data_IF_286265113805
#
_entry.id   IF_286265113805
#
_cell.length_a   1.000
_cell.length_b   1.000
_cell.length_c   1.000
_cell.angle_alpha   90.00
_cell.angle_beta   90.00
_cell.angle_gamma   90.00
#
_symmetry.space_group_name_H-M   'P 1'
#
loop_
_entity.id
_entity.type
_entity.pdbx_description
1 polymer ?
#
# COMPACT_ATOMS: atom_id res chain seq x y z
N UNK A 1 -6.45 10.77 -9.33
CA UNK A 1 -5.46 9.88 -10.21
C UNK A 1 -5.39 8.15 -9.67
N UNK A 2 -5.58 7.45 -10.63
CA UNK A 2 -5.13 5.96 -10.49
C UNK A 2 -3.57 5.71 -10.54
N UNK A 3 -3.14 4.98 -9.98
CA UNK A 3 -1.93 3.91 -10.75
C UNK A 3 -2.26 2.44 -10.18
N UNK A 4 -1.79 1.95 -11.97
CA UNK A 4 -1.94 0.50 -11.58
C UNK A 4 -0.71 0.11 -11.93
N UNK A 5 -0.47 -0.51 -10.55
CA UNK A 5 0.82 -1.96 -10.90
C UNK A 5 0.34 -2.55 -12.24
N UNK A 6 2.15 -3.01 -12.47
CA UNK A 6 2.09 -3.74 -13.83
C UNK A 6 2.31 -5.27 -13.18
N UNK A 7 3.73 -5.39 -11.82
CA UNK A 7 3.75 -6.26 -11.43
C UNK A 7 3.23 -7.30 -10.51
N UNK A 8 2.36 -7.47 -10.38
CA UNK A 8 1.51 -8.81 -9.50
C UNK A 8 2.68 -9.69 -9.00
N UNK A 9 3.24 -9.63 -8.22
CA UNK A 9 4.01 -10.92 -7.36
C UNK A 9 3.49 -11.53 -6.12
N UNK A 10 2.56 -11.95 -6.61
CA UNK A 10 1.79 -12.98 -4.89
C UNK A 10 2.35 -14.41 -5.54
N UNK A 11 2.90 -14.75 -4.23
CA UNK A 11 3.57 -16.30 -3.92
C UNK A 11 2.81 -16.96 -2.76
N UNK A 12 1.89 -16.11 -1.97
CA UNK A 12 0.91 -16.31 -1.19
C UNK A 12 -0.53 -16.01 -1.37
N UNK A 13 -1.55 -17.02 -1.01
CA UNK A 13 -2.80 -15.99 -1.18
C UNK A 13 -3.01 -15.49 -0.58
N UNK A 14 -3.43 -13.65 -0.54
CA UNK A 14 -3.80 -13.02 0.26
C UNK A 14 -5.14 -12.66 0.68
N UNK A 15 -4.83 -13.49 1.53
CA UNK A 15 -6.18 -14.26 2.43
C UNK A 15 -6.74 -13.09 3.26
N UNK A 16 -5.82 -12.16 3.74
CA UNK A 16 -6.20 -11.06 4.59
C UNK A 16 -6.49 -9.68 4.15
N UNK A 17 -5.71 -9.48 3.05
CA UNK A 17 -6.33 -8.55 1.42
C UNK A 17 -7.79 -8.74 0.76
N UNK A 18 -8.40 -10.01 0.79
CA UNK A 18 -9.70 -10.10 0.16
C UNK A 18 -10.52 -10.19 1.18
N UNK A 19 -10.10 -10.98 2.89
CA UNK A 19 -11.33 -10.91 3.96
C UNK A 19 -11.19 -9.04 4.44
N UNK A 20 -10.65 -8.54 4.00
CA UNK A 20 -10.93 -6.95 4.56
C UNK A 20 -11.72 -5.98 3.10
N UNK A 21 -11.42 -6.64 1.79
CA UNK A 21 -12.57 -5.65 1.13
C UNK A 21 -13.24 -6.57 1.03
N UNK A 22 -13.54 -8.08 1.33
CA UNK A 22 -14.58 -8.37 1.62
C UNK A 22 -15.61 -8.14 2.62
N UNK A 23 -14.98 -7.81 4.00
CA UNK A 23 -15.27 -7.10 5.17
C UNK A 23 -16.07 -5.50 4.64
N UNK A 24 -15.29 -5.01 4.25
CA UNK A 24 -15.45 -3.60 3.99
C UNK A 24 -16.76 -3.54 2.67
N UNK A 25 -16.63 -4.40 1.84
CA UNK A 25 -18.20 -4.43 0.96
C UNK A 25 -19.19 -5.10 1.89
N UNK A 26 -18.93 -5.95 2.52
CA UNK A 26 -20.62 -6.20 3.83
C UNK A 26 -21.08 -5.07 4.86
N UNK A 27 -20.16 -4.19 4.84
CA UNK A 27 -20.21 -2.99 5.99
C UNK A 27 -21.08 -1.91 5.17
N UNK A 28 -21.19 -1.99 3.61
CA UNK A 28 -22.14 -1.11 2.74
C UNK A 28 -23.50 -1.56 2.87
N UNK A 29 -23.97 -2.25 3.31
CA UNK A 29 -25.27 -3.10 3.70
C UNK A 29 -25.69 -2.16 5.04
N UNK A 30 -24.83 -1.87 5.75
CA UNK A 30 -25.12 -1.31 6.91
C UNK A 30 -25.91 0.24 7.23
N UNK A 31 -27.41 0.32 7.48
CA UNK A 31 -27.68 2.01 7.01
C UNK A 31 -27.38 2.76 7.69
N UNK A 32 -26.88 2.49 9.32
CA UNK A 32 -26.29 3.33 10.54
C UNK A 32 -24.87 3.96 10.02
N UNK A 33 -24.28 4.21 9.05
CA UNK A 33 -22.73 4.53 8.49
C UNK A 33 -22.55 5.39 10.33
N UNK A 34 -23.15 6.45 10.62
CA UNK A 34 -22.71 7.13 11.62
C UNK A 34 -22.63 6.83 13.11
N UNK A 35 -23.24 6.05 13.35
CA UNK A 35 -22.85 5.03 14.38
C UNK A 35 -21.73 4.45 14.47
N UNK A 36 -20.94 4.46 13.53
CA UNK A 36 -19.61 3.42 13.28
C UNK A 36 -18.61 4.47 13.19
N UNK A 37 -18.57 5.34 12.95
CA UNK A 37 -18.21 6.47 12.87
C UNK A 37 -17.19 7.14 14.01
N UNK A 38 -16.06 7.18 13.44
CA UNK A 38 -15.11 8.20 14.70
C UNK A 38 -15.43 9.58 14.90
N UNK A 39 -15.60 10.20 15.81
CA UNK A 39 -16.20 11.69 15.93
C UNK A 39 -14.86 12.17 17.27
N UNK A 40 -13.83 12.82 16.88
CA UNK A 40 -13.47 13.64 17.35
C UNK A 40 -13.93 13.77 18.98
N UNK A 41 -14.82 15.06 19.36
CA UNK A 41 -15.47 15.46 20.26
C UNK A 41 -16.93 14.02 21.09
N UNK A 42 -17.11 13.12 20.44
CA UNK A 42 -17.91 12.40 21.16
C UNK A 42 -17.63 10.90 21.80
N UNK A 43 -16.44 10.37 21.10
CA UNK A 43 -15.98 9.51 21.65
C UNK A 43 -14.58 8.79 21.28
N UNK A 44 -14.22 8.91 22.65
CA UNK A 44 -12.24 7.40 22.22
C UNK A 44 -12.52 6.61 22.24
N UNK A 45 -13.06 6.01 21.46
CA UNK A 45 -13.05 4.46 21.76
C UNK A 45 -13.39 3.59 21.06
N UNK A 46 -14.27 2.67 20.98
CA UNK A 46 -14.73 1.22 19.90
C UNK A 46 -14.21 2.20 18.63
N UNK A 47 -14.95 3.27 18.50
CA UNK A 47 -14.91 3.74 16.83
C UNK A 47 -13.74 4.25 16.44
N UNK A 48 -12.77 4.47 17.11
CA UNK A 48 -11.47 4.39 16.35
C UNK A 48 -10.80 3.27 15.59
N UNK A 49 -11.40 2.14 16.01
CA UNK A 49 -11.14 0.70 15.32
C UNK A 49 -12.52 0.30 14.14
N UNK A 50 -13.51 0.61 15.00
CA UNK A 50 -14.41 -0.02 14.00
C UNK A 50 -14.90 0.73 12.74
N UNK A 51 -14.05 2.02 12.41
CA UNK A 51 -14.40 3.54 11.53
C UNK A 51 -13.58 3.21 10.45
N UNK A 52 -12.32 2.25 10.73
CA UNK A 52 -11.43 1.71 9.49
C UNK A 52 -12.27 0.57 8.28
N UNK A 53 -13.10 0.19 8.63
CA UNK A 53 -13.81 -0.99 8.24
C UNK A 53 -14.78 -0.53 6.88
N UNK A 54 -15.62 0.91 7.76
CA UNK A 54 -16.38 1.23 6.65
C UNK A 54 -16.15 2.27 5.65
N UNK A 55 -16.90 2.86 4.82
CA UNK A 55 -16.90 3.61 3.75
C UNK A 55 -18.03 4.58 3.41
N UNK A 56 -18.23 5.49 2.99
CA UNK A 56 -18.73 6.53 2.89
C UNK A 56 -19.69 6.23 1.77
N UNK A 57 -19.56 5.74 0.71
CA UNK A 57 -20.17 5.51 0.19
C UNK A 57 -19.55 4.27 -1.08
N UNK A 58 -20.23 3.61 -1.91
CA UNK A 58 -19.84 2.70 -3.04
C UNK A 58 -18.19 3.10 -3.91
N UNK A 59 -18.63 4.37 -3.86
CA UNK A 59 -17.37 4.47 -5.18
C UNK A 59 -16.20 5.09 -4.15
N UNK A 60 -16.61 5.17 -3.05
CA UNK A 60 -14.92 5.11 -2.06
C UNK A 60 -14.84 3.58 -1.70
N UNK A 61 -15.55 2.72 -1.46
CA UNK A 61 -15.16 1.22 -1.26
C UNK A 61 -14.64 0.79 -2.30
N UNK A 62 -14.97 1.34 -3.76
CA UNK A 62 -14.55 0.24 -5.03
C UNK A 62 -12.84 0.89 -5.35
N UNK A 63 -12.95 2.22 -5.20
CA UNK A 63 -11.23 2.52 -5.20
C UNK A 63 -10.32 2.29 -3.81
N UNK A 64 -11.21 2.35 -2.66
CA UNK A 64 -10.11 1.37 -2.00
C UNK A 64 -9.90 0.17 -2.25
N UNK A 65 -10.79 -0.81 -2.57
CA UNK A 65 -11.04 -2.28 -2.95
C UNK A 65 -9.62 -2.42 -4.36
N UNK A 66 -9.86 -1.68 -5.20
CA UNK A 66 -8.96 -1.83 -6.29
C UNK A 66 -7.47 -1.35 -5.37
N UNK A 67 -7.37 -0.64 -4.74
CA UNK A 67 -5.93 -0.03 -3.98
C UNK A 67 -5.47 -1.24 -3.03
N UNK A 68 -6.34 -1.93 -2.30
CA UNK A 68 -6.20 -2.65 -1.30
C UNK A 68 -5.79 -4.02 -2.63
N UNK A 69 -6.66 -4.28 -3.45
CA UNK A 69 -5.93 -5.88 -4.62
C UNK A 69 -4.78 -5.22 -5.14
N UNK A 70 -4.52 -4.18 -5.55
CA UNK A 70 -3.49 -3.76 -6.14
C UNK A 70 -2.30 -3.84 -5.49
N UNK A 71 -1.98 -3.45 -4.36
CA UNK A 71 -0.62 -3.12 -3.44
C UNK A 71 -0.49 -4.21 -1.80
N UNK A 72 -1.68 -4.10 -1.39
CA UNK A 72 -1.91 -4.80 -0.48
C UNK A 72 -1.13 -6.02 -0.34
N UNK A 73 -1.76 -6.61 -1.34
CA UNK A 73 -1.63 -8.30 -1.38
C UNK A 73 -0.20 -8.83 -1.72
N UNK A 74 0.72 -7.87 -2.29
CA UNK A 74 2.35 -7.72 -2.25
C UNK A 74 3.15 -7.26 -0.89
N UNK A 75 2.63 -6.66 0.04
CA UNK A 75 2.21 -6.07 1.41
C UNK A 75 2.21 -7.32 2.66
N UNK A 76 1.10 -8.11 2.02
CA UNK A 76 0.82 -8.66 2.41
C UNK A 76 1.94 -9.76 2.68
N UNK A 77 2.00 -10.55 1.38
CA UNK A 77 3.15 -11.91 0.94
C UNK A 77 4.60 -11.54 1.70
N UNK A 78 4.57 -10.35 1.48
CA UNK A 78 6.89 -9.82 1.98
C UNK A 78 6.49 -10.05 3.67
N UNK A 79 5.41 -9.41 4.38
CA UNK A 79 5.51 -9.42 5.76
C UNK A 79 4.63 -10.47 6.59
N UNK A 80 3.96 -11.03 5.83
CA UNK A 80 3.25 -12.36 6.24
C UNK A 80 1.77 -12.02 6.93
N UNK A 81 0.77 -12.82 7.21
CA UNK A 81 -1.00 -12.51 7.02
C UNK A 81 -0.84 -11.83 8.82
N UNK A 82 -0.12 -12.33 9.73
CA UNK A 82 -0.33 -11.72 10.53
C UNK A 82 0.09 -10.05 11.37
N UNK A 83 1.38 -10.41 10.47
CA UNK A 83 2.23 -8.62 10.34
C UNK A 83 1.01 -7.39 9.56
N UNK A 84 0.70 -7.96 8.24
CA UNK A 84 -0.15 -7.54 7.59
C UNK A 84 -1.56 -7.05 8.57
N UNK A 85 -2.11 -8.00 9.26
CA UNK A 85 -3.17 -7.51 9.54
C UNK A 85 -3.03 -6.46 11.04
N UNK A 86 -1.59 -6.18 12.05
CA UNK A 86 -1.50 -5.36 12.86
C UNK A 86 -1.12 -3.96 11.91
N UNK A 87 -0.38 -4.18 10.65
CA UNK A 87 -0.28 -2.92 10.34
C UNK A 87 -1.54 -2.42 9.74
N UNK A 88 -2.18 -3.30 9.08
CA UNK A 88 -3.27 -2.62 8.84
C UNK A 88 -4.76 -2.01 9.72
N UNK A 89 -4.25 -2.45 10.82
CA UNK A 89 -4.66 -1.78 11.76
C UNK A 89 -4.38 -0.38 12.68
N UNK A 90 -2.73 -0.34 12.72
CA UNK A 90 -2.05 0.32 13.13
C UNK A 90 -2.43 1.56 12.33
N UNK A 91 -2.14 1.53 10.79
CA UNK A 91 -2.05 2.69 9.91
C UNK A 91 -3.63 3.61 10.12
N UNK A 92 -4.63 2.57 10.14
CA UNK A 92 -6.06 3.28 10.35
C UNK A 92 -6.08 3.81 11.76
N UNK A 93 -5.79 3.49 12.59
CA UNK A 93 -5.34 3.99 14.42
C UNK A 93 -5.31 5.36 14.11
N UNK A 94 -3.55 4.95 13.30
CA UNK A 94 -2.68 6.21 13.24
C UNK A 94 -3.64 7.50 12.36
N UNK A 95 -4.28 6.95 11.54
CA UNK A 95 -5.25 7.94 10.39
C UNK A 95 -5.96 8.89 11.40
N UNK A 96 -6.37 7.96 12.41
CA UNK A 96 -7.80 8.31 13.01
C UNK A 96 -7.22 9.16 14.55
N UNK A 97 -6.10 9.04 14.63
CA UNK A 97 -5.13 10.07 16.21
C UNK A 97 -4.55 10.91 15.72
N UNK A 98 -4.04 10.73 14.15
CA UNK A 98 -3.61 12.33 13.46
C UNK A 98 -5.27 13.15 13.19
N UNK A 99 -5.99 12.85 12.59
CA UNK A 99 -7.63 13.30 12.45
C UNK A 99 -7.44 14.61 13.90
N UNK A 100 -7.94 13.20 15.19
CA UNK A 100 -8.23 14.02 16.48
C UNK A 100 -7.33 14.74 16.37
N UNK A 101 -6.21 14.56 16.37
CA UNK A 101 -5.02 15.57 17.22
C UNK A 101 -4.73 16.65 16.59
N UNK A 102 -5.42 17.33 15.27
CA UNK A 102 -5.39 18.48 14.79
C UNK A 102 -6.98 19.32 14.42
N UNK A 103 -8.06 17.74 15.15
CA UNK A 103 -8.96 18.37 15.34
C UNK A 103 -9.45 18.25 16.43
N UNK A 104 -9.66 18.12 17.82
CA UNK A 104 -9.43 17.80 18.73
C UNK A 104 -11.12 17.95 19.38
N UNK A 105 -11.67 19.16 18.56
CA UNK A 105 -13.06 19.58 19.00
C UNK A 105 -14.16 19.21 17.83
N UNK A 106 -13.73 18.63 17.21
CA UNK A 106 -14.50 18.71 15.98
C UNK A 106 -15.49 17.56 16.38
N UNK A 107 -16.66 17.98 15.29
CA UNK A 107 -18.27 17.15 15.64
C UNK A 107 -18.36 16.43 14.19
N UNK A 108 -17.25 16.59 13.48
CA UNK A 108 -16.63 15.92 12.23
C UNK A 108 -16.56 14.12 12.36
N UNK A 109 -17.22 13.62 11.72
CA UNK A 109 -17.35 12.10 11.78
C UNK A 109 -16.36 12.24 10.60
N UNK A 110 -15.32 10.93 10.91
CA UNK A 110 -14.65 10.25 9.82
C UNK A 110 -14.02 8.69 9.57
N UNK A 111 -14.50 8.16 8.29
CA UNK A 111 -14.47 6.88 8.39
C UNK A 111 -13.36 6.67 6.94
N UNK A 112 -13.19 5.60 7.07
CA UNK A 112 -12.87 5.03 6.20
C UNK A 112 -11.34 4.14 6.50
N UNK A 113 -11.14 3.70 5.25
CA UNK A 113 -10.09 2.72 5.03
C UNK A 113 -8.86 3.26 4.34
N UNK A 114 -9.22 4.48 3.71
CA UNK A 114 -8.16 5.33 3.40
C UNK A 114 -7.17 5.50 3.52
N UNK A 115 -6.68 6.21 5.05
CA UNK A 115 -5.71 6.10 5.86
C UNK A 115 -5.08 4.82 5.77
N UNK A 116 -5.82 3.48 6.13
CA UNK A 116 -5.04 2.23 6.35
C UNK A 116 -4.01 2.21 4.86
N UNK A 117 -4.34 2.63 3.31
CA UNK A 117 -4.09 2.45 2.40
C UNK A 117 -3.11 3.47 2.14
N UNK A 118 -3.15 4.81 2.38
CA UNK A 118 -1.57 5.28 2.31
C UNK A 118 -0.70 4.56 3.39
N UNK A 119 -1.14 4.16 4.44
CA UNK A 119 0.57 3.22 5.09
C UNK A 119 0.79 2.28 4.40
N UNK A 120 -0.01 1.50 3.73
CA UNK A 120 0.37 0.82 2.91
C UNK A 120 1.22 0.71 1.67
N UNK A 121 0.37 1.96 0.94
CA UNK A 121 1.40 2.62 0.02
C UNK A 121 2.73 2.95 0.10
N UNK A 122 3.10 3.82 1.62
CA UNK A 122 4.01 4.27 1.75
C UNK A 122 4.95 3.11 2.08
N UNK A 123 4.65 1.82 2.36
CA UNK A 123 5.84 0.55 2.53
C UNK A 123 5.78 0.13 1.45
N UNK A 124 4.74 0.11 0.51
CA UNK A 124 5.03 -0.59 -1.06
C UNK A 124 6.07 0.20 -1.62
N UNK A 125 6.22 2.04 -1.37
CA UNK A 125 7.07 2.77 -2.51
C UNK A 125 8.59 2.48 -1.60
N UNK A 126 8.65 1.72 -0.67
CA UNK A 126 10.15 1.41 -0.28
C UNK A 126 10.32 -0.42 -0.80
N UNK A 127 9.72 -1.08 -0.43
CA UNK A 127 9.85 -2.15 -0.78
C UNK A 127 10.20 -2.26 -2.84
N UNK A 128 9.14 -2.16 -3.33
CA UNK A 128 9.18 -1.97 -4.57
C UNK A 128 9.18 -0.86 -5.45
N UNK A 129 10.51 -0.21 -5.17
CA UNK A 129 11.00 1.27 -6.11
C UNK A 129 10.91 1.40 -7.82
N UNK A 130 10.80 0.15 -7.98
CA UNK A 130 11.67 -0.12 -9.69
C UNK A 130 10.26 -0.41 -10.83
N UNK A 131 9.25 -1.12 -9.88
CA UNK A 131 7.91 -1.86 -10.13
C UNK A 131 7.34 -0.89 -10.80
N UNK A 132 7.05 -1.05 -12.29
CA UNK A 132 6.49 -0.44 -13.70
C UNK A 132 4.96 -0.02 -13.20
N UNK A 133 4.28 1.35 -13.17
CA UNK A 133 2.93 1.48 -13.22
C UNK A 133 2.30 2.02 -14.31
N UNK A 134 1.17 2.20 -14.39
CA UNK A 134 0.57 3.09 -14.89
C UNK A 134 -0.36 4.19 -14.61
N UNK A 135 0.20 5.36 -14.23
CA UNK A 135 -1.25 6.31 -13.91
C UNK A 135 -2.13 6.98 -15.09
N UNK A 136 -3.36 7.07 -14.55
CA UNK A 136 -4.35 7.14 -14.93
C UNK A 136 -4.96 8.93 -14.35
N UNK A 137 -5.29 9.49 -15.26
CA UNK A 137 -5.71 11.26 -15.11
C UNK A 137 -7.11 11.15 -16.11
N UNK A 138 -7.99 11.86 -15.27
CA UNK A 138 -9.48 11.81 -16.22
C UNK A 138 -8.66 12.31 -18.02
N UNK A 139 -7.80 13.06 -18.03
CA UNK A 139 -7.28 13.07 -19.52
C UNK A 139 -6.46 12.51 -20.11
N UNK A 140 -5.24 11.66 -19.21
CA UNK A 140 -4.64 11.37 -19.62
C UNK A 140 -3.80 10.23 -19.32
N UNK A 141 -3.21 9.28 -19.44
CA UNK A 141 -2.39 7.88 -19.62
C UNK A 141 -1.01 7.75 -19.21
N UNK A 142 -0.20 7.92 -18.79
CA UNK A 142 1.23 7.62 -18.48
C UNK A 142 1.72 6.35 -18.38
N UNK A 143 1.99 5.42 -19.13
CA UNK A 143 2.37 3.83 -18.98
C UNK A 143 3.60 3.76 -18.61
N UNK A 144 4.54 2.84 -17.69
CA UNK A 144 5.93 2.28 -17.61
C UNK A 144 6.20 2.99 -16.75
N UNK A 145 5.36 3.69 -15.96
CA UNK A 145 6.25 4.51 -14.47
C UNK A 145 6.68 4.02 -13.79
N UNK A 146 7.71 4.34 -13.19
CA UNK A 146 8.48 3.64 -11.95
C UNK A 146 7.59 4.42 -10.67
N UNK A 147 7.23 3.04 -10.10
CA UNK A 147 6.18 3.16 -9.31
C UNK A 147 6.10 4.49 -8.03
N UNK A 148 7.78 4.82 -7.89
CA UNK A 148 8.24 5.91 -6.99
C UNK A 148 7.61 6.98 -7.32
N UNK A 149 8.32 6.89 -8.81
CA UNK A 149 7.92 8.19 -9.13
C UNK A 149 6.11 8.49 -8.93
N UNK A 150 5.39 7.36 -9.13
CA UNK A 150 4.04 7.74 -9.23
C UNK A 150 3.65 7.58 -8.10
N UNK A 151 3.79 7.13 -6.69
CA UNK A 151 3.64 7.41 -5.67
C UNK A 151 4.10 8.66 -5.09
N UNK A 152 5.33 9.28 -5.29
CA UNK A 152 5.42 10.38 -4.88
C UNK A 152 4.85 12.00 -5.68
N UNK A 153 4.46 11.60 -6.69
CA UNK A 153 3.41 12.14 -7.18
C UNK A 153 1.95 12.20 -6.95
N UNK A 154 1.26 10.91 -6.61
CA UNK A 154 0.22 10.83 -5.11
C UNK A 154 0.44 11.58 -4.33
N UNK A 155 1.41 11.33 -3.26
CA UNK A 155 1.31 12.02 -2.07
C UNK A 155 1.92 13.73 -2.31
N UNK A 156 2.37 14.30 -3.18
CA UNK A 156 2.43 15.27 -3.21
C UNK A 156 1.18 16.12 -3.32
N UNK A 157 -0.04 15.68 -4.55
CA UNK A 157 -0.99 15.74 -4.75
C UNK A 157 -1.77 15.19 -2.98
N UNK A 158 -2.02 14.68 -2.41
CA UNK A 158 -2.48 14.62 -1.25
C UNK A 158 -1.99 15.96 -0.07
N UNK A 159 -0.45 15.93 -0.12
CA UNK A 159 -0.27 17.14 0.84
C UNK A 159 -0.91 18.40 0.09
N UNK A 160 -0.62 18.77 -1.57
CA UNK A 160 -1.44 19.97 -2.07
C UNK A 160 -3.38 19.87 -1.31
N UNK A 161 -3.92 19.00 -1.50
CA UNK A 161 -4.72 18.61 -0.64
C UNK A 161 -5.38 19.24 0.39
N UNK A 162 -4.21 19.14 1.39
CA UNK A 162 -4.27 19.43 2.93
C UNK A 162 -3.86 20.62 2.97
N UNK A 163 -3.13 21.20 2.10
CA UNK A 163 -2.97 22.70 2.32
C UNK A 163 -3.88 23.71 1.68
N UNK A 164 -4.62 23.03 1.27
CA UNK A 164 -6.22 23.34 0.50
C UNK A 164 -7.02 23.69 1.78
N UNK A 165 -7.89 22.70 2.31
CA UNK A 165 -8.03 21.92 3.30
C UNK A 165 -7.73 23.01 4.63
N UNK A 166 -6.70 23.14 4.96
CA UNK A 166 -5.94 24.12 5.91
C UNK A 166 -6.76 25.39 5.78
N UNK A 167 -6.67 25.69 4.83
CA UNK A 167 -6.95 27.30 4.13
C UNK A 167 -8.59 28.22 4.43
N UNK A 168 -9.05 26.84 3.67
CA UNK A 168 -10.71 26.44 4.16
C UNK A 168 -11.03 26.21 5.48
N UNK A 169 -10.41 26.01 6.22
CA UNK A 169 -11.28 25.23 7.22
C UNK A 169 -12.31 23.86 7.63
N UNK A 170 -12.11 23.71 6.44
CA UNK A 170 -12.39 22.41 5.61
C UNK A 170 -11.73 20.97 6.41
N UNK A 171 -12.53 20.17 6.75
CA UNK A 171 -11.93 18.76 7.29
C UNK A 171 -10.58 18.09 6.85
N UNK A 172 -10.16 17.86 7.47
CA UNK A 172 -8.47 17.34 6.95
C UNK A 172 -8.23 15.90 6.98
N UNK A 173 -8.73 15.25 6.04
CA UNK A 173 -8.36 13.76 6.02
C UNK A 173 -7.47 13.34 5.44
N UNK A 174 -6.87 14.38 4.70
CA UNK A 174 -5.51 14.37 3.43
C UNK A 174 -4.11 14.43 4.61
N UNK A 175 -4.29 15.42 5.55
CA UNK A 175 -3.38 15.30 6.70
C UNK A 175 -3.04 13.91 7.33
N UNK A 176 -3.98 13.18 7.57
CA UNK A 176 -3.99 11.79 7.97
C UNK A 176 -3.04 10.95 7.58
N UNK A 177 -3.77 11.08 5.91
CA UNK A 177 -3.11 10.11 4.52
C UNK A 177 -1.86 10.51 4.75
N UNK A 178 -1.20 11.66 4.98
CA UNK A 178 0.48 12.07 4.85
C UNK A 178 0.76 11.37 5.43
N UNK A 179 0.76 11.52 7.21
CA UNK A 179 1.54 10.95 8.06
C UNK A 179 1.52 9.55 8.14
N UNK A 180 0.25 8.79 7.43
CA UNK A 180 0.35 7.33 7.67
C UNK A 180 1.30 6.73 6.63
N UNK A 181 0.98 7.41 5.89
CA UNK A 181 2.35 7.00 4.30
C UNK A 181 3.80 7.34 5.16
N UNK A 182 4.37 8.06 5.63
CA UNK A 182 5.11 8.60 6.28
C UNK A 182 5.84 7.78 7.11
N UNK A 183 5.23 7.32 7.83
CA UNK A 183 5.10 6.08 9.04
C UNK A 183 5.06 4.69 8.00
N UNK A 184 5.13 4.43 6.79
CA UNK A 184 4.60 3.13 6.35
C UNK A 184 6.43 2.86 5.40
N UNK A 185 6.98 4.36 5.30
CA UNK A 185 8.02 4.03 4.80
C UNK A 185 8.90 4.08 5.98
N UNK A 186 8.97 5.13 7.12
CA UNK A 186 9.61 4.55 8.23
C UNK A 186 9.77 3.03 8.71
N UNK A 187 8.48 2.39 8.96
CA UNK A 187 8.22 1.14 9.38
C UNK A 187 8.93 0.26 8.31
N UNK A 188 8.69 0.13 6.49
CA UNK A 188 9.37 -0.71 5.57
C UNK A 188 11.04 -0.83 6.06
N UNK A 189 11.38 1.25 6.61
CA UNK A 189 12.76 0.98 6.41
C UNK A 189 13.24 0.36 7.50
N UNK A 190 12.37 0.34 8.57
CA UNK A 190 12.42 -0.17 10.18
C UNK A 190 12.76 -2.14 9.86
N UNK A 191 12.23 -2.41 8.77
CA UNK A 191 11.86 -4.02 8.76
C UNK A 191 12.95 -4.22 7.39
N UNK A 192 13.77 -3.39 6.84
CA UNK A 192 14.54 -4.02 5.68
C UNK A 192 15.65 -3.56 6.69
N UNK A 193 16.20 -2.85 7.65
CA UNK A 193 17.43 -2.54 8.54
C UNK A 193 17.55 -4.17 9.57
N UNK A 194 16.22 -3.96 9.89
CA UNK A 194 16.30 -5.45 10.72
C UNK A 194 16.27 -6.81 10.40
N UNK A 195 15.98 -6.93 9.19
CA UNK A 195 16.37 -8.17 7.88
C UNK A 195 14.46 -8.93 8.25
N UNK A 196 13.87 -8.35 8.97
CA UNK A 196 12.16 -8.53 9.32
C UNK A 196 11.68 -8.95 8.15
N UNK A 197 12.13 -9.68 7.34
CA UNK A 197 11.06 -10.19 5.94
C UNK A 197 11.11 -11.40 6.24
N UNK A 198 9.68 -12.04 6.64
CA UNK A 198 9.34 -13.49 6.83
C UNK A 198 9.67 -14.57 5.64
N UNK A 199 9.69 -14.19 4.83
CA UNK A 199 10.15 -15.06 3.42
C UNK A 199 11.50 -15.06 2.26
N UNK A 200 11.40 -14.11 1.91
CA UNK A 200 12.74 -13.86 1.06
C UNK A 200 13.65 -15.16 1.22
N UNK A 201 14.04 -15.32 3.09
CA UNK A 201 15.21 -16.16 2.85
C UNK A 201 14.34 -18.18 2.46
N UNK A 202 13.22 -17.97 2.68
CA UNK A 202 12.69 -19.28 2.91
C UNK A 202 12.43 -20.18 1.71
N UNK A 203 11.74 -19.26 0.81
CA UNK A 203 11.51 -19.63 -0.93
C UNK A 203 12.88 -19.71 -1.36
N UNK A 204 14.02 -19.69 -1.04
CA UNK A 204 15.15 -19.86 -1.25
C UNK A 204 15.64 -21.37 -1.16
N UNK A 205 15.44 -21.74 -0.45
CA UNK A 205 16.15 -23.39 0.17
C UNK A 205 15.18 -24.44 -0.62
N UNK A 206 14.19 -23.99 -1.38
CA UNK A 206 13.63 -25.24 -1.99
C UNK A 206 13.77 -25.27 -3.63
N UNK A 207 14.80 -24.37 -4.03
CA UNK A 207 14.05 -24.05 -5.70
C UNK A 207 15.40 -24.85 -6.12
N UNK A 208 15.62 -26.31 -6.74
CA UNK A 208 16.28 -26.77 -7.13
C UNK A 208 16.67 -26.67 -8.91
N UNK A 209 18.12 -26.11 -9.18
CA UNK A 209 18.16 -25.64 -10.60
C UNK A 209 18.06 -26.69 -11.64
N UNK A 210 16.76 -26.65 -12.72
CA UNK A 210 16.93 -26.92 -13.95
C UNK A 210 15.95 -26.03 -14.71
N UNK A 211 16.49 -25.44 -15.78
CA UNK A 211 15.62 -24.80 -16.45
C UNK A 211 14.80 -23.51 -16.02
N UNK A 212 15.60 -22.81 -14.83
CA UNK A 212 14.52 -21.65 -14.58
C UNK A 212 14.77 -20.40 -15.36
N UNK A 213 14.04 -19.56 -15.92
CA UNK A 213 13.85 -18.43 -16.48
C UNK A 213 13.47 -17.29 -15.24
N UNK A 214 14.13 -16.18 -15.54
CA UNK A 214 14.41 -15.26 -14.23
C UNK A 214 13.99 -13.82 -15.54
N UNK A 215 12.59 -13.29 -15.07
CA UNK A 215 12.59 -12.08 -15.31
C UNK A 215 13.31 -11.18 -14.62
N UNK A 216 13.23 -10.19 -15.67
CA UNK A 216 14.14 -8.99 -15.31
C UNK A 216 13.22 -8.08 -14.19
N UNK A 217 13.96 -7.60 -13.41
CA UNK A 217 12.96 -6.65 -12.20
C UNK A 217 12.60 -5.47 -12.55
N UNK A 218 13.13 -5.08 -13.85
CA UNK A 218 12.82 -3.92 -14.25
C UNK A 218 11.76 -3.77 -15.65
N UNK A 219 11.90 -4.52 -16.72
CA UNK A 219 11.18 -4.94 -17.39
C UNK A 219 10.60 -6.27 -18.08
N UNK A 220 10.15 -6.87 -16.83
CA UNK A 220 9.42 -8.09 -16.56
C UNK A 220 10.01 -9.30 -17.76
N UNK A 221 11.59 -8.63 -18.74
CA UNK A 221 11.27 -9.73 -19.19
C UNK A 221 12.42 -10.94 -19.13
N UNK A 222 11.87 -12.08 -19.75
CA UNK A 222 12.22 -13.81 -19.17
C UNK A 222 13.72 -13.68 -19.40
N UNK A 223 14.87 -14.28 -19.00
CA UNK A 223 16.43 -14.40 -19.31
C UNK A 223 16.44 -15.84 -18.61
N UNK A 224 16.87 -16.98 -19.14
CA UNK A 224 17.15 -17.90 -18.77
C UNK A 224 18.76 -18.45 -18.15
N UNK A 225 18.67 -19.29 -16.90
CA UNK A 225 19.29 -18.93 -16.33
C UNK A 225 20.35 -20.25 -15.44
N UNK A 226 21.29 -20.73 -15.81
CA UNK A 226 21.63 -21.79 -15.35
C UNK A 226 22.85 -21.38 -14.05
N UNK A 227 22.93 -20.30 -13.28
CA UNK A 227 23.57 -19.63 -12.09
C UNK A 227 23.11 -18.34 -11.10
N UNK A 228 23.17 -18.56 -10.09
CA UNK A 228 23.02 -17.29 -9.67
C UNK A 228 24.51 -16.12 -9.80
N UNK A 229 24.37 -15.09 -9.86
CA UNK A 229 25.20 -14.14 -10.48
C UNK A 229 24.89 -12.98 -10.55
N UNK A 230 25.36 -12.38 -11.42
CA UNK A 230 25.20 -10.88 -12.08
C UNK A 230 24.15 -11.71 -13.47
N UNK A 231 23.05 -10.67 -13.76
CA UNK A 231 22.76 -11.04 -14.76
C UNK A 231 22.50 -9.30 -15.78
N UNK A 232 22.52 -9.66 -16.71
CA UNK A 232 22.13 -8.26 -18.25
C UNK A 232 21.02 -8.50 -19.09
N UNK A 233 19.58 -7.42 -18.88
CA UNK A 233 18.59 -7.59 -19.51
C UNK A 233 18.94 -6.43 -20.85
N UNK A 234 19.54 -7.64 -21.74
CA UNK A 234 19.70 -6.44 -23.17
C UNK A 234 18.07 -5.93 -23.53
N UNK A 235 16.85 -6.17 -23.18
CA UNK A 235 15.55 -5.35 -23.44
C UNK A 235 15.66 -4.19 -22.65
N UNK A 236 16.49 -3.91 -21.58
CA UNK A 236 15.94 -2.52 -21.22
C UNK A 236 17.67 -2.01 -20.39
N UNK A 237 18.61 -2.65 -20.91
CA UNK A 237 20.03 -2.65 -20.98
C UNK A 237 20.25 -1.92 -19.06
N UNK A 238 19.56 -3.15 -17.87
CA UNK A 238 19.56 -2.66 -16.66
C UNK A 238 20.41 -4.50 -16.29
N UNK A 239 21.47 -4.05 -15.25
CA UNK A 239 22.11 -4.70 -14.65
C UNK A 239 21.49 -5.41 -13.48
N UNK A 240 21.25 -6.62 -13.07
CA UNK A 240 20.88 -6.58 -11.44
C UNK A 240 21.25 -8.39 -11.35
N UNK A 241 21.54 -8.30 -9.75
CA UNK A 241 21.51 -9.73 -9.59
C UNK A 241 20.88 -10.46 -8.99
N UNK A 242 21.33 -11.92 -9.91
CA UNK A 242 19.94 -12.68 -9.34
C UNK A 242 20.67 -13.73 -8.33
N UNK A 243 20.90 -13.46 -6.87
CA UNK A 243 21.09 -14.79 -6.42
C UNK A 243 19.99 -15.91 -5.37
N UNK A 244 20.05 -16.52 -4.61
CA UNK A 244 19.20 -17.51 -4.03
C UNK A 244 18.02 -16.80 -3.80
N UNK A 245 18.00 -15.41 -3.16
CA UNK A 245 17.10 -14.52 -2.72
C UNK A 245 16.41 -13.99 -3.36
N UNK A 246 16.94 -13.76 -4.78
CA UNK A 246 15.69 -13.70 -5.62
C UNK A 246 16.69 -12.35 -6.66
N UNK A 247 16.33 -11.55 -7.23
CA UNK A 247 16.75 -10.49 -7.75
C UNK A 247 16.77 -9.03 -7.05
N UNK A 248 17.94 -8.23 -7.21
CA UNK A 248 18.61 -7.41 -6.65
C UNK A 248 19.04 -6.88 -7.62
N UNK A 249 18.14 -4.84 -7.79
CA UNK A 249 19.12 -4.55 -8.75
C UNK A 249 20.38 -3.93 -8.07
N UNK A 250 21.51 -3.58 -8.90
CA UNK A 250 22.70 -3.53 -8.85
C UNK A 250 23.15 -1.98 -9.23
#
# INVERSE_FOLDING_TARGET
MFVFEKANHNFRKPILTLGFILITMLTLFFDNIDSYAFTPKKEFGFSIVGSIFFNTSFTEWLTNAIYLYMFADNIEDVVGHFYFFILFLFFGILANLTYFLFHTNSIIPVIGTSGVISGILGMYFVFFPNVKSTMVFEKATFRDIPIFISLSIWILIQSYFYIVELNNQVRSVYGGQVITFLMGIIIAQIFIRYKFLDRLDHNIRLSTFINKTVLCPSCSNPIPTEKYGRLHCSACNTNFFFDRHGKKFL
#
